data_IF_131948162011
#
_entry.id   IF_131948162011
#
_cell.length_a   1.000
_cell.length_b   1.000
_cell.length_c   1.000
_cell.angle_alpha   90.00
_cell.angle_beta   90.00
_cell.angle_gamma   90.00
#
_symmetry.space_group_name_H-M   'P 1'
#
loop_
_entity.id
_entity.type
_entity.pdbx_description
1 polymer ?
#
# COMPACT_ATOMS: atom_id res chain seq x y z
N UNK A 1 -3.04 18.12 33.12
CA UNK A 1 -3.31 16.67 32.01
C UNK A 1 -2.45 15.94 31.89
N UNK A 2 -2.60 14.60 32.24
CA UNK A 2 -1.86 13.42 32.25
C UNK A 2 -1.73 13.11 30.37
N UNK A 3 -0.77 12.66 29.72
CA UNK A 3 -0.25 12.45 28.36
C UNK A 3 -0.88 10.98 28.29
N UNK A 4 -1.38 10.82 27.23
CA UNK A 4 -1.82 9.81 26.60
C UNK A 4 -0.58 9.33 25.31
N UNK A 5 -0.61 7.82 25.50
CA UNK A 5 0.42 7.66 24.66
C UNK A 5 -0.23 6.28 23.32
N UNK A 6 -0.26 6.30 22.42
CA UNK A 6 -1.30 5.61 21.24
C UNK A 6 0.04 5.29 20.38
N UNK A 7 0.40 3.71 20.38
CA UNK A 7 0.81 2.67 19.01
C UNK A 7 -0.39 2.38 18.04
N UNK A 8 0.06 2.19 16.98
CA UNK A 8 -0.62 2.14 15.85
C UNK A 8 -0.05 1.25 14.81
N UNK A 9 -0.48 0.07 13.97
CA UNK A 9 -0.63 -0.75 13.05
C UNK A 9 0.44 -1.52 13.81
N UNK A 10 0.65 -1.90 15.00
CA UNK A 10 1.20 -2.74 15.82
C UNK A 10 0.63 -4.57 15.08
N UNK A 11 1.62 -5.14 14.96
CA UNK A 11 1.54 -7.06 14.42
C UNK A 11 0.95 -7.63 15.53
N UNK A 12 0.28 -8.37 15.41
CA UNK A 12 -0.11 -9.87 16.40
C UNK A 12 0.88 -10.04 17.21
N UNK A 13 2.07 -10.29 16.48
CA UNK A 13 2.71 -10.52 17.41
C UNK A 13 3.48 -9.41 18.52
N UNK A 14 3.43 -8.16 18.43
CA UNK A 14 3.31 -6.87 19.09
C UNK A 14 3.01 -6.71 20.13
N UNK A 15 1.45 -7.33 20.23
CA UNK A 15 0.35 -7.26 21.22
C UNK A 15 1.16 -7.52 22.92
N UNK A 16 1.42 -9.06 22.77
CA UNK A 16 1.71 -9.08 23.80
C UNK A 16 3.02 -8.28 25.00
N UNK A 17 4.14 -7.73 23.96
CA UNK A 17 4.78 -6.80 24.27
C UNK A 17 4.24 -5.77 25.21
N UNK A 18 2.86 -4.88 24.17
CA UNK A 18 2.43 -3.77 24.82
C UNK A 18 1.13 -4.03 26.13
N UNK A 19 1.02 -5.10 25.62
CA UNK A 19 0.20 -5.30 27.07
C UNK A 19 0.79 -5.45 28.18
N UNK A 20 2.06 -6.64 28.38
CA UNK A 20 3.17 -6.24 29.28
C UNK A 20 3.75 -5.22 30.26
N UNK A 21 3.34 -4.18 29.07
CA UNK A 21 4.03 -2.49 29.76
C UNK A 21 2.85 -1.70 30.15
N UNK A 22 1.32 -2.27 30.05
CA UNK A 22 0.26 -1.72 30.48
C UNK A 22 -0.93 -1.32 29.76
N UNK A 23 -0.26 -0.88 28.48
CA UNK A 23 -0.79 -0.80 27.52
C UNK A 23 -2.48 -1.44 27.54
N UNK A 24 -3.71 -1.09 27.11
CA UNK A 24 -5.23 -1.61 26.46
C UNK A 24 -4.88 -1.77 25.14
N UNK A 25 -4.62 -2.71 24.32
CA UNK A 25 -4.41 -3.40 22.86
C UNK A 25 -6.59 -2.96 22.13
N UNK A 26 -6.21 -2.94 21.03
CA UNK A 26 -7.38 -3.09 19.77
C UNK A 26 -6.97 -3.06 18.51
N UNK A 27 -8.05 -3.90 17.86
CA UNK A 27 -7.87 -4.15 16.36
C UNK A 27 -8.26 -3.35 15.88
N UNK A 28 -7.42 -2.70 15.01
CA UNK A 28 -7.55 -1.21 13.85
C UNK A 28 -7.52 -1.53 12.86
N UNK A 29 -7.33 -2.46 12.29
CA UNK A 29 -7.10 -2.72 10.49
C UNK A 29 -6.97 -3.52 10.38
N UNK A 30 -6.31 -3.97 8.98
CA UNK A 30 -5.69 -5.35 8.24
C UNK A 30 -4.62 -4.93 7.29
N UNK A 31 -3.49 -5.41 7.09
CA UNK A 31 -2.54 -5.43 6.20
C UNK A 31 -2.56 -6.28 4.79
N UNK A 32 -2.41 -6.22 4.06
CA UNK A 32 -2.71 -7.12 2.79
C UNK A 32 -1.14 -7.45 2.42
N UNK A 33 -1.20 -9.25 2.25
CA UNK A 33 -0.01 -9.17 2.28
C UNK A 33 -0.12 -9.92 0.91
N UNK A 34 1.00 -10.20 -0.14
CA UNK A 34 0.98 -11.06 -1.00
C UNK A 34 2.49 -11.45 -1.09
N UNK A 35 2.36 -12.76 -0.95
CA UNK A 35 3.29 -14.22 -1.11
C UNK A 35 3.64 -13.79 -2.58
N UNK A 36 5.10 -13.71 -2.82
CA UNK A 36 6.18 -13.59 -4.26
C UNK A 36 6.47 -14.89 -4.11
N UNK A 37 6.69 -15.71 -3.02
CA UNK A 37 7.27 -16.97 -3.30
C UNK A 37 6.46 -18.07 -4.12
N UNK A 38 6.81 -18.42 -5.74
CA UNK A 38 6.24 -18.84 -6.59
C UNK A 38 5.01 -18.00 -7.11
N UNK A 39 5.07 -16.90 -6.93
CA UNK A 39 4.29 -16.03 -7.64
C UNK A 39 4.37 -16.32 -9.45
N UNK A 40 3.28 -16.36 -9.90
CA UNK A 40 2.91 -17.02 -11.35
C UNK A 40 2.32 -15.94 -11.96
N UNK A 41 2.38 -15.12 -12.62
CA UNK A 41 2.05 -13.93 -13.39
C UNK A 41 0.67 -14.70 -13.91
N UNK A 42 0.66 -16.20 -14.46
CA UNK A 42 0.17 -16.64 -15.62
C UNK A 42 -1.18 -17.50 -14.60
N UNK A 43 -1.47 -17.39 -13.19
CA UNK A 43 -2.47 -17.90 -12.56
C UNK A 43 -3.48 -17.57 -12.67
N UNK A 44 -5.03 -18.64 -12.75
CA UNK A 44 -6.43 -17.71 -13.07
C UNK A 44 -6.88 -17.05 -12.64
N UNK A 45 -5.91 -16.99 -11.67
CA UNK A 45 -6.72 -16.15 -10.47
C UNK A 45 -6.11 -14.54 -10.39
N UNK A 46 -5.16 -14.40 -11.32
CA UNK A 46 -5.30 -13.08 -12.10
C UNK A 46 -5.38 -12.90 -13.41
N UNK A 47 -5.97 -13.52 -13.80
CA UNK A 47 -6.78 -13.36 -15.47
C UNK A 47 -7.45 -11.39 -15.75
N UNK A 48 -7.98 -10.88 -14.98
CA UNK A 48 -8.54 -10.35 -15.06
C UNK A 48 -6.92 -8.91 -14.69
N UNK A 49 -6.49 -8.99 -14.37
CA UNK A 49 -4.91 -7.98 -13.68
C UNK A 49 -4.10 -8.60 -15.08
N UNK A 50 -4.24 -9.31 -15.58
CA UNK A 50 -3.34 -9.59 -16.68
C UNK A 50 -3.68 -9.34 -17.98
N UNK A 51 -5.41 -9.10 -18.35
CA UNK A 51 -5.78 -8.81 -19.27
C UNK A 51 -6.00 -7.37 -19.17
N UNK A 52 -5.96 -6.37 -18.80
CA UNK A 52 -5.64 -5.21 -18.14
C UNK A 52 -4.19 -4.64 -18.69
N UNK A 53 -3.20 -5.50 -17.86
CA UNK A 53 -1.76 -5.38 -18.32
C UNK A 53 -1.23 -5.59 -19.59
N UNK A 54 -1.99 -6.39 -20.25
CA UNK A 54 -1.69 -6.88 -21.73
C UNK A 54 -2.60 -5.61 -22.59
N UNK A 55 -3.31 -4.97 -21.85
CA UNK A 55 -4.07 -3.84 -22.71
C UNK A 55 -3.05 -2.48 -22.48
N UNK A 56 -2.25 -1.97 -21.44
CA UNK A 56 -1.63 -1.14 -21.28
C UNK A 56 -0.47 -1.62 -21.99
N UNK A 57 0.43 -2.95 -22.37
CA UNK A 57 1.18 -2.79 -22.47
C UNK A 57 1.17 -2.75 -24.36
N UNK A 58 -0.01 -2.85 -25.19
CA UNK A 58 -0.55 -2.35 -26.60
C UNK A 58 -0.87 -1.34 -26.28
N UNK A 59 -0.85 -0.20 -25.76
CA UNK A 59 -1.09 0.79 -25.36
C UNK A 59 0.63 2.13 -25.64
N UNK A 60 1.52 1.40 -25.53
CA UNK A 60 2.85 1.22 -25.60
C UNK A 60 3.45 1.85 -24.18
N UNK A 61 2.59 1.06 -23.07
CA UNK A 61 3.27 0.98 -21.64
C UNK A 61 3.98 0.06 -21.34
N UNK A 62 5.48 0.50 -20.76
CA UNK A 62 6.30 -0.64 -20.29
C UNK A 62 6.80 -0.38 -19.00
N UNK A 63 7.41 -1.16 -18.35
CA UNK A 63 7.83 -0.95 -16.49
C UNK A 63 9.02 -0.62 -16.80
N UNK A 64 9.85 0.05 -16.06
CA UNK A 64 11.18 0.07 -15.72
C UNK A 64 11.62 0.24 -14.01
N UNK A 65 12.51 -0.20 -14.03
CA UNK A 65 13.18 -0.67 -12.17
C UNK A 65 13.92 0.35 -11.62
N UNK A 66 14.41 1.09 -11.06
CA UNK A 66 15.23 1.57 -10.43
C UNK A 66 15.96 1.42 -9.29
N UNK A 67 17.02 0.84 -8.95
CA UNK A 67 17.81 0.08 -7.60
C UNK A 67 17.54 0.77 -6.51
N UNK A 68 17.71 0.46 -5.27
CA UNK A 68 17.97 1.06 -4.34
C UNK A 68 19.19 1.65 -4.17
N UNK A 69 19.70 2.66 -3.96
CA UNK A 69 21.01 3.69 -4.23
C UNK A 69 21.06 4.67 -5.22
N UNK A 70 20.11 4.26 -6.43
CA UNK A 70 20.50 5.26 -7.15
C UNK A 70 19.83 6.94 -7.24
N UNK A 71 21.03 7.69 -7.72
CA UNK A 71 20.61 8.92 -7.91
C UNK A 71 19.97 9.63 -9.12
N UNK A 72 19.53 8.56 -10.42
CA UNK A 72 18.67 8.84 -11.49
C UNK A 72 17.20 9.13 -10.54
N UNK A 73 16.91 8.56 -9.60
CA UNK A 73 15.68 8.92 -9.51
C UNK A 73 15.40 10.45 -8.64
N UNK A 74 16.34 11.09 -8.68
CA UNK A 74 16.31 12.55 -8.47
C UNK A 74 16.21 13.57 -9.34
N UNK A 75 16.40 13.33 -10.44
CA UNK A 75 16.30 13.74 -11.62
C UNK A 75 14.37 13.54 -11.96
N UNK A 76 13.56 12.30 -11.52
CA UNK A 76 12.28 12.43 -11.39
C UNK A 76 11.41 13.16 -10.66
N UNK A 77 12.17 13.54 -9.54
CA UNK A 77 10.93 14.46 -9.08
C UNK A 77 10.11 15.11 -9.01
N UNK A 78 10.60 16.16 -10.69
CA UNK A 78 9.46 16.52 -10.60
C UNK A 78 8.18 16.00 -11.50
N UNK A 79 8.30 14.54 -11.87
CA UNK A 79 7.51 14.16 -12.82
C UNK A 79 6.61 13.50 -11.09
N UNK A 80 7.14 12.92 -10.22
CA UNK A 80 6.64 12.20 -9.39
C UNK A 80 5.67 13.31 -8.85
N UNK A 81 6.27 14.74 -8.35
CA UNK A 81 5.43 15.99 -8.26
C UNK A 81 4.06 15.77 -8.99
N UNK A 82 4.18 16.20 -9.96
CA UNK A 82 3.04 16.37 -11.08
C UNK A 82 2.00 14.88 -11.01
N UNK A 83 2.55 13.86 -10.91
CA UNK A 83 1.36 12.11 -10.80
C UNK A 83 1.37 12.75 -9.39
N UNK A 84 1.94 12.97 -8.49
CA UNK A 84 1.23 13.02 -7.07
C UNK A 84 0.02 13.91 -6.93
N UNK A 85 0.28 15.33 -7.41
CA UNK A 85 -1.00 16.52 -7.42
C UNK A 85 -1.87 16.11 -8.10
N UNK A 86 -2.07 14.91 -9.71
CA UNK A 86 -2.68 14.87 -10.22
C UNK A 86 -3.50 13.85 -9.68
N UNK A 87 -3.15 12.78 -8.98
CA UNK A 87 -4.14 11.32 -8.02
C UNK A 87 -4.49 12.31 -6.71
N UNK A 88 -3.59 13.33 -6.05
CA UNK A 88 -4.33 13.81 -4.94
C UNK A 88 -6.03 14.67 -5.67
N UNK A 89 -5.77 15.50 -6.54
CA UNK A 89 -6.79 16.22 -7.59
C UNK A 89 -7.46 15.34 -7.72
N UNK A 90 -7.68 14.34 -8.17
CA UNK A 90 -8.77 13.35 -8.77
C UNK A 90 -9.25 12.25 -7.45
N UNK A 91 -8.43 12.41 -6.31
CA UNK A 91 -8.99 11.56 -5.10
C UNK A 91 -9.87 12.58 -3.99
N UNK A 92 -9.61 13.65 -4.18
CA UNK A 92 -10.49 15.03 -3.53
C UNK A 92 -9.65 14.71 -1.77
N UNK A 93 -8.36 14.94 -2.22
CA UNK A 93 -8.09 14.33 -0.54
C UNK A 93 -6.73 15.06 -0.80
N UNK A 94 -6.44 15.12 0.71
CA UNK A 94 -4.96 16.11 0.86
C UNK A 94 -3.77 14.97 0.90
N UNK A 95 -2.53 15.65 1.00
CA UNK A 95 -1.40 14.69 1.73
C UNK A 95 -1.66 13.98 3.06
N UNK A 96 -1.42 12.38 2.81
CA UNK A 96 -1.58 11.83 4.41
C UNK A 96 0.05 11.49 4.94
N UNK A 97 0.41 11.82 6.03
CA UNK A 97 0.93 11.88 7.17
C UNK A 97 1.61 11.09 7.78
N UNK A 98 2.29 10.83 8.65
CA UNK A 98 2.57 9.35 9.71
C UNK A 98 2.76 9.03 9.19
N UNK A 99 2.21 7.53 8.09
CA UNK A 99 2.29 6.42 8.07
C UNK A 99 2.56 6.39 6.77
N UNK A 100 1.97 7.45 5.78
CA UNK A 100 2.66 7.36 4.55
C UNK A 100 3.67 8.05 3.95
N UNK A 101 4.49 7.53 3.40
CA UNK A 101 5.68 8.36 2.73
C UNK A 101 5.69 9.32 1.85
N UNK A 102 6.48 9.86 1.42
CA UNK A 102 6.73 11.08 0.74
C UNK A 102 7.72 10.91 -0.53
N UNK A 103 7.43 11.05 -1.84
CA UNK A 103 8.32 10.64 -2.89
C UNK A 103 9.44 11.47 -2.97
N UNK A 104 9.33 12.99 -1.99
CA UNK A 104 10.09 13.72 -2.61
C UNK A 104 11.34 13.69 -1.75
N UNK A 105 11.40 12.75 -0.78
CA UNK A 105 12.19 12.72 0.49
C UNK A 105 13.50 12.33 0.37
N UNK A 106 14.82 13.25 0.32
CA UNK A 106 16.23 13.24 0.71
C UNK A 106 16.59 12.75 1.24
N UNK A 107 16.76 11.24 0.96
CA UNK A 107 17.49 10.35 2.41
C UNK A 107 16.64 9.24 2.09
N UNK A 108 15.97 8.72 1.00
CA UNK A 108 15.19 7.45 1.12
C UNK A 108 15.48 6.52 -0.18
N UNK A 109 16.80 6.97 -0.46
CA UNK A 109 17.34 6.07 -1.37
C UNK A 109 17.47 4.21 -1.21
N UNK A 110 16.87 4.17 -0.05
CA UNK A 110 17.19 2.52 -0.08
C UNK A 110 15.75 1.63 -1.01
N UNK A 111 15.02 2.39 -1.13
CA UNK A 111 13.66 1.62 -2.10
C UNK A 111 13.74 1.27 -3.41
N UNK A 112 13.23 0.10 -4.00
CA UNK A 112 12.65 0.45 -5.48
C UNK A 112 11.44 1.02 -5.97
N UNK A 113 12.15 1.67 -7.07
CA UNK A 113 11.33 2.25 -7.96
C UNK A 113 10.64 1.49 -9.14
N UNK A 114 9.55 1.09 -9.33
CA UNK A 114 8.89 0.80 -10.28
C UNK A 114 7.98 2.02 -11.60
N UNK A 115 8.45 1.96 -12.86
CA UNK A 115 7.95 3.01 -13.22
C UNK A 115 7.30 2.49 -14.23
N UNK A 116 6.14 2.84 -14.31
CA UNK A 116 5.59 2.59 -15.51
C UNK A 116 5.35 3.82 -16.75
N UNK A 117 5.95 3.86 -17.75
CA UNK A 117 6.24 4.67 -18.55
C UNK A 117 5.59 4.17 -20.24
N UNK A 118 5.62 5.59 -20.91
CA UNK A 118 5.12 5.26 -22.31
C UNK A 118 6.61 5.82 -23.53
N UNK A 119 6.99 6.05 -24.34
CA UNK A 119 7.08 6.75 -25.12
C UNK A 119 7.52 8.45 -24.86
N UNK A 120 6.32 9.05 -24.44
CA UNK A 120 6.37 10.21 -24.03
C UNK A 120 7.01 11.26 -22.48
N UNK A 121 6.19 10.19 -21.75
CA UNK A 121 6.49 9.92 -20.10
C UNK A 121 6.08 9.18 -19.16
N UNK A 122 6.01 9.48 -17.93
CA UNK A 122 6.09 9.00 -16.85
C UNK A 122 4.40 8.61 -16.71
N UNK A 123 3.72 7.54 -16.59
CA UNK A 123 2.19 7.41 -16.76
C UNK A 123 2.45 7.04 -14.88
N UNK A 124 2.90 6.38 -14.34
CA UNK A 124 2.60 5.55 -12.98
C UNK A 124 3.92 4.99 -12.23
N UNK A 125 4.36 5.35 -10.92
CA UNK A 125 4.70 5.10 -10.11
C UNK A 125 4.71 3.92 -8.99
N UNK A 126 5.46 3.10 -8.51
CA UNK A 126 5.60 1.77 -7.26
C UNK A 126 6.80 2.29 -6.08
N UNK A 127 6.70 2.34 -5.19
CA UNK A 127 7.74 2.59 -4.63
C UNK A 127 7.57 1.12 -3.47
N UNK A 128 8.86 0.33 -2.98
CA UNK A 128 8.71 -0.57 -2.14
C UNK A 128 10.61 -0.39 -1.23
N UNK A 129 9.96 -0.62 -0.06
CA UNK A 129 11.15 -0.33 0.88
C UNK A 129 11.45 -1.97 1.46
N UNK A 130 12.42 -2.50 1.31
CA UNK A 130 13.11 -3.62 2.25
C UNK A 130 12.65 -3.67 3.48
N UNK A 131 12.36 -4.71 3.89
CA UNK A 131 11.99 -5.17 5.32
C UNK A 131 12.89 -6.61 5.12
N UNK A 132 13.82 -6.37 5.82
CA UNK A 132 15.16 -7.02 5.72
C UNK A 132 15.26 -8.40 6.50
N UNK A 133 14.75 -8.72 7.71
CA UNK A 133 14.68 -9.91 8.76
C UNK A 133 13.62 -10.93 8.32
N UNK A 134 12.90 -10.65 7.22
CA UNK A 134 11.83 -11.65 6.18
C UNK A 134 12.18 -11.73 5.06
N UNK A 135 13.26 -11.02 4.33
CA UNK A 135 13.04 -10.80 2.77
C UNK A 135 11.91 -10.90 2.11
N UNK A 136 11.18 -9.65 2.75
CA UNK A 136 10.10 -9.10 2.25
C UNK A 136 10.69 -7.42 1.77
N UNK A 137 9.45 -6.68 1.32
CA UNK A 137 9.13 -5.28 1.14
C UNK A 137 8.06 -5.14 1.23
N UNK A 138 7.47 -3.52 1.56
CA UNK A 138 6.37 -2.88 1.84
C UNK A 138 6.50 -2.18 1.17
N UNK A 139 5.05 -2.00 0.28
CA UNK A 139 4.42 -0.59 -1.02
C UNK A 139 4.26 0.26 -0.23
N UNK A 140 5.29 1.27 0.01
CA UNK A 140 4.56 2.56 0.97
C UNK A 140 3.68 3.42 -0.35
N UNK A 141 3.69 4.01 -1.42
CA UNK A 141 3.46 4.45 -2.21
C UNK A 141 2.62 4.13 -4.11
N UNK A 142 1.94 3.99 -3.96
CA UNK A 142 1.63 3.99 -5.34
C UNK A 142 0.66 4.96 -6.10
N UNK A 143 1.13 5.42 -6.96
CA UNK A 143 0.13 6.55 -8.08
C UNK A 143 0.29 6.42 -9.37
N UNK A 144 -0.54 6.99 -10.18
CA UNK A 144 -0.79 7.18 -11.33
C UNK A 144 -1.81 8.36 -11.81
N UNK A 145 -1.17 8.59 -13.36
CA UNK A 145 -2.20 9.76 -13.91
C UNK A 145 -3.76 9.26 -14.14
N UNK A 146 -4.32 10.58 -14.00
CA UNK A 146 -5.56 10.11 -14.19
C UNK A 146 -6.00 9.95 -15.81
N UNK A 147 -5.34 10.09 -16.89
CA UNK A 147 -5.01 10.02 -17.93
C UNK A 147 -4.31 8.74 -18.88
N UNK A 148 -3.83 7.71 -18.05
CA UNK A 148 -2.71 7.02 -18.03
C UNK A 148 -4.02 5.41 -18.95
N UNK A 149 -3.09 5.09 -19.92
CA UNK A 149 -3.58 3.94 -20.38
C UNK A 149 -4.58 2.84 -19.30
N UNK A 150 -5.81 2.20 -19.63
CA UNK A 150 -6.31 1.30 -18.99
C UNK A 150 -5.65 0.05 -18.42
N UNK A 151 -5.49 -0.23 -17.52
CA UNK A 151 -4.20 -1.07 -16.44
C UNK A 151 -3.02 -0.92 -16.68
N UNK A 152 -2.70 0.21 -16.59
CA UNK A 152 -1.12 0.93 -16.18
C UNK A 152 -0.74 0.36 -14.55
N UNK A 153 -1.61 0.22 -13.94
CA UNK A 153 -1.38 -0.07 -12.36
C UNK A 153 -1.04 -1.74 -12.78
N UNK A 154 -2.28 -2.29 -13.31
CA UNK A 154 -2.51 -3.84 -13.11
C UNK A 154 -0.72 -3.61 -13.85
N UNK A 155 -0.42 -3.56 -14.96
CA UNK A 155 1.21 -4.00 -15.36
C UNK A 155 2.20 -3.82 -14.36
N UNK A 156 2.21 -2.29 -14.12
CA UNK A 156 3.25 -1.98 -13.16
C UNK A 156 3.61 -2.82 -12.02
N UNK A 157 2.46 -3.38 -11.15
CA UNK A 157 2.57 -4.21 -10.18
C UNK A 157 2.72 -5.34 -10.38
N UNK A 158 1.85 -6.06 -12.31
CA UNK A 158 2.87 -7.31 -12.28
C UNK A 158 4.50 -7.83 -12.47
N UNK A 159 4.43 -6.96 -13.30
CA UNK A 159 6.04 -6.46 -13.20
C UNK A 159 7.09 -6.49 -11.89
N UNK A 160 6.72 -5.34 -11.33
CA UNK A 160 7.44 -5.14 -9.99
C UNK A 160 7.01 -6.26 -9.30
N UNK A 161 6.30 -7.00 -8.99
CA UNK A 161 6.00 -8.57 -8.27
C UNK A 161 7.05 -9.91 -8.46
N UNK A 162 7.27 -9.92 -10.52
CA UNK A 162 7.34 -10.24 -11.63
C UNK A 162 9.54 -10.25 -10.70
N UNK A 163 9.83 -8.67 -10.61
CA UNK A 163 11.09 -8.77 -10.84
C UNK A 163 12.10 -8.94 -9.29
N UNK A 164 10.68 -8.34 -8.32
CA UNK A 164 10.90 -8.97 -6.76
C UNK A 164 11.11 -10.26 -6.47
N UNK A 165 10.04 -11.04 -6.89
CA UNK A 165 10.36 -12.68 -6.83
C UNK A 165 11.02 -13.31 -7.76
N UNK A 166 11.99 -12.52 -8.76
CA UNK A 166 13.05 -13.16 -9.30
C UNK A 166 14.25 -12.84 -8.44
N UNK A 167 14.33 -11.79 -7.65
CA UNK A 167 15.43 -11.20 -6.63
C UNK A 167 15.28 -12.14 -5.59
N UNK A 168 14.85 -12.86 -5.23
CA UNK A 168 14.46 -13.61 -3.86
C UNK A 168 13.48 -13.06 -2.83
N UNK A 169 13.27 -12.10 -3.44
CA UNK A 169 12.03 -11.19 -2.30
C UNK A 169 10.66 -12.00 -2.42
N UNK A 170 10.39 -12.98 -1.07
CA UNK A 170 9.52 -13.71 -0.64
C UNK A 170 8.00 -13.11 -0.11
N UNK A 171 7.85 -12.09 -0.07
CA UNK A 171 6.65 -11.39 0.58
C UNK A 171 6.62 -9.83 0.26
N UNK A 172 5.28 -9.32 -0.14
CA UNK A 172 5.13 -8.01 -0.47
C UNK A 172 4.06 -7.75 0.52
N UNK A 173 4.30 -6.69 1.31
CA UNK A 173 3.34 -6.25 2.55
C UNK A 173 2.64 -4.89 1.53
N UNK A 174 1.20 -4.88 1.54
CA UNK A 174 0.62 -3.37 0.79
C UNK A 174 0.05 -2.24 1.63
N UNK A 175 0.85 -2.06 2.89
CA UNK A 175 0.00 -1.55 3.91
C UNK A 175 -1.64 -1.78 4.22
N UNK A 176 -1.71 -1.07 5.32
CA UNK A 176 -2.74 -1.32 6.39
C UNK A 176 -4.19 -0.77 5.31
N UNK A 177 -5.41 -0.92 5.84
CA UNK A 177 -6.28 -0.36 5.59
C UNK A 177 -7.09 0.21 6.75
N UNK A 178 -7.42 0.94 7.33
CA UNK A 178 -7.79 1.13 8.43
C UNK A 178 -9.57 0.74 8.65
N UNK A 179 -9.52 -0.05 9.85
CA UNK A 179 -11.07 -0.14 10.19
C UNK A 179 -11.86 -1.79 9.51
N UNK A 180 -10.87 -2.04 8.48
CA UNK A 180 -11.03 -3.73 7.97
C UNK A 180 -10.60 -4.54 9.04
N UNK A 181 -11.60 -5.35 9.78
CA UNK A 181 -11.35 -5.97 10.91
C UNK A 181 -11.30 -7.83 10.58
N UNK A 182 -10.58 -8.20 10.96
CA UNK A 182 -10.34 -9.62 10.60
C UNK A 182 -12.04 -10.31 11.37
N UNK A 183 -12.24 -9.98 12.50
CA UNK A 183 -12.94 -10.50 13.29
C UNK A 183 -12.51 -11.72 14.51
N UNK A 184 -11.60 -12.02 14.74
CA UNK A 184 -10.45 -12.85 15.08
C UNK A 184 -10.41 -11.80 16.80
N UNK A 185 -11.15 -10.92 17.34
CA UNK A 185 -10.47 -10.48 18.57
C UNK A 185 -12.30 -10.61 18.69
N UNK A 186 -13.11 -10.55 19.85
CA UNK A 186 -14.06 -10.05 20.56
C UNK A 186 -14.09 -8.43 20.15
N UNK A 187 -15.30 -7.87 19.69
CA UNK A 187 -15.86 -7.01 19.27
C UNK A 187 -16.06 -5.70 20.39
N UNK A 188 -14.85 -4.42 20.70
CA UNK A 188 -15.36 -3.58 21.66
C UNK A 188 -16.01 -2.51 21.32
N UNK A 189 -16.19 -1.10 22.08
CA UNK A 189 -16.58 -0.30 21.92
C UNK A 189 -15.97 0.53 20.76
N UNK A 190 -14.96 0.34 20.62
CA UNK A 190 -13.78 0.82 19.44
C UNK A 190 -14.00 0.11 18.51
N UNK A 191 -14.06 -0.81 17.95
CA UNK A 191 -13.79 -1.75 17.07
C UNK A 191 -15.22 -1.83 16.40
N UNK A 192 -16.39 -1.69 16.66
CA UNK A 192 -17.66 -0.96 16.64
C UNK A 192 -17.74 0.05 16.16
N UNK A 193 -17.55 1.05 17.02
CA UNK A 193 -17.27 2.49 16.11
C UNK A 193 -16.19 2.81 14.52
N UNK A 194 -15.18 1.73 15.04
CA UNK A 194 -14.47 2.20 13.97
C UNK A 194 -15.52 1.21 12.57
N UNK A 195 -15.84 0.16 13.04
CA UNK A 195 -16.55 -0.68 11.70
C UNK A 195 -17.99 0.28 11.54
N UNK A 196 -18.35 1.24 12.03
CA UNK A 196 -18.99 2.35 11.81
C UNK A 196 -18.85 3.62 11.01
N UNK A 197 -17.46 3.70 11.74
CA UNK A 197 -16.95 4.86 10.67
C UNK A 197 -15.99 3.93 9.08
N UNK A 198 -15.90 3.15 8.92
CA UNK A 198 -15.71 2.20 7.27
C UNK A 198 -16.85 2.45 6.95
N UNK A 199 -18.04 2.05 7.29
CA UNK A 199 -19.11 2.21 6.26
C UNK A 199 -19.57 3.52 6.32
N UNK A 200 -20.05 4.60 6.96
CA UNK A 200 -20.16 5.70 6.86
C UNK A 200 -19.38 7.13 7.00
N UNK A 201 -17.77 6.74 6.89
CA UNK A 201 -16.74 7.69 6.68
C UNK A 201 -15.93 7.82 5.26
N UNK A 202 -16.19 6.64 4.46
CA UNK A 202 -15.39 6.27 3.47
C UNK A 202 -15.87 7.68 2.24
N UNK A 203 -16.43 8.63 2.59
CA UNK A 203 -15.77 10.05 2.13
C UNK A 203 -14.17 10.32 2.33
N UNK A 204 -14.41 10.62 3.67
CA UNK A 204 -13.11 11.23 4.11
C UNK A 204 -12.14 10.44 3.98
N UNK A 205 -11.53 9.10 3.80
CA UNK A 205 -10.78 8.24 3.20
C UNK A 205 -11.57 7.24 2.99
N UNK A 206 -10.86 7.08 0.82
CA UNK A 206 -11.24 6.10 0.22
C UNK A 206 -11.14 4.43 0.58
N UNK A 207 -11.62 4.35 1.74
CA UNK A 207 -10.41 3.04 2.61
C UNK A 207 -11.56 1.99 1.31
N UNK A 208 -12.76 1.89 1.26
CA UNK A 208 -13.37 0.77 0.31
C UNK A 208 -12.69 0.64 -1.06
N UNK A 209 -12.39 1.26 -1.77
CA UNK A 209 -11.60 1.38 -3.08
C UNK A 209 -9.94 1.07 -2.51
N UNK A 210 -9.33 1.37 -1.75
CA UNK A 210 -7.75 0.94 -1.29
C UNK A 210 -8.16 -0.58 -1.16
N UNK A 211 -9.24 -1.22 -0.02
CA UNK A 211 -9.57 -2.58 0.19
C UNK A 211 -9.67 -3.38 -1.14
N UNK A 212 -10.48 -2.81 -1.90
CA UNK A 212 -10.63 -3.40 -3.21
C UNK A 212 -9.23 -3.97 -4.27
N UNK A 213 -8.65 -2.65 -4.33
CA UNK A 213 -7.48 -2.62 -5.43
C UNK A 213 -6.35 -3.95 -4.41
N UNK A 214 -6.08 -3.18 -2.87
CA UNK A 214 -5.07 -4.60 -2.92
C UNK A 214 -5.52 -6.21 -2.36
N UNK A 215 -7.07 -6.39 -2.31
CA UNK A 215 -7.70 -7.92 -2.72
C UNK A 215 -7.83 -8.26 -3.68
N UNK A 216 -7.46 -7.74 -4.86
CA UNK A 216 -6.76 -7.98 -6.37
C UNK A 216 -5.12 -8.85 -5.58
N UNK A 217 -4.75 -8.18 -5.08
CA UNK A 217 -3.11 -8.75 -5.00
C UNK A 217 -2.91 -9.97 -3.82
N UNK A 218 -3.72 -9.28 -2.51
CA UNK A 218 -3.48 -10.19 -2.03
C UNK A 218 -3.84 -11.64 -1.78
N UNK A 219 -2.70 -12.13 -1.01
CA UNK A 219 -2.95 -13.81 -1.12
C UNK A 219 -3.58 -13.88 0.62
N UNK A 220 -3.25 -13.28 1.61
CA UNK A 220 -3.86 -13.12 2.75
C UNK A 220 -3.75 -11.53 3.52
N UNK A 221 -4.67 -11.66 4.43
CA UNK A 221 -4.86 -10.37 5.37
C UNK A 221 -4.69 -10.38 6.46
N UNK A 222 -3.41 -10.06 7.37
CA UNK A 222 -3.00 -10.15 8.64
C UNK A 222 -3.73 -8.85 9.41
N UNK A 223 -4.41 -9.21 10.46
CA UNK A 223 -4.84 -7.85 11.60
C UNK A 223 -3.90 -7.13 12.23
N UNK A 224 -3.78 -6.04 12.39
CA UNK A 224 -3.28 -4.78 12.96
C UNK A 224 -3.98 -4.02 14.32
N UNK A 225 -2.87 -3.86 14.69
CA UNK A 225 -3.63 -3.32 16.24
C UNK A 225 -2.90 -1.74 16.98
N UNK A 226 -4.26 -1.28 17.63
CA UNK A 226 -3.49 -0.09 18.46
C UNK A 226 -3.63 -0.39 19.74
N UNK A 227 -2.51 0.31 20.45
CA UNK A 227 -2.18 0.45 21.84
C UNK A 227 -2.42 1.43 22.64
N UNK A 228 -3.25 1.44 23.53
CA UNK A 228 -3.27 2.81 23.82
C UNK A 228 -3.25 2.19 25.53
N UNK A 229 -2.40 3.89 26.12
CA UNK A 229 -1.72 3.99 27.63
C UNK A 229 -2.01 5.49 28.20
N UNK A 230 -2.87 5.42 29.42
CA UNK A 230 -3.27 4.19 30.52
C UNK A 230 -4.79 3.61 29.97
N UNK A 231 -5.19 4.12 28.70
CA UNK A 231 -6.62 3.90 28.96
C UNK A 231 -7.04 4.42 27.88
N UNK A 232 -7.66 2.78 26.90
CA UNK A 232 -8.26 3.58 25.58
C UNK A 232 -9.10 4.49 25.56
N UNK A 233 -9.43 5.34 24.38
CA UNK A 233 -10.40 6.11 24.89
C UNK A 233 -10.60 7.34 23.19
N UNK A 234 -11.05 8.16 22.93
CA UNK A 234 -11.75 8.84 21.66
C UNK A 234 -10.65 9.58 21.54
N UNK A 235 -9.91 10.54 22.71
CA UNK A 235 -8.76 11.05 22.54
C UNK A 235 -7.49 10.30 21.78
N UNK A 236 -7.27 9.26 21.91
CA UNK A 236 -6.16 8.61 21.64
C UNK A 236 -6.40 8.36 20.23
N UNK A 237 -7.92 8.28 19.43
CA UNK A 237 -8.33 7.67 17.97
C UNK A 237 -7.90 8.92 17.40
N UNK A 238 -8.40 9.99 18.06
CA UNK A 238 -8.75 11.40 17.44
C UNK A 238 -6.79 11.82 17.35
N UNK A 239 -6.12 11.75 17.89
CA UNK A 239 -4.75 12.14 17.73
C UNK A 239 -4.17 11.08 16.70
N UNK A 240 -4.52 9.74 16.58
CA UNK A 240 -4.06 9.04 15.26
C UNK A 240 -4.89 9.68 14.06
N UNK A 241 -5.80 10.10 13.84
CA UNK A 241 -6.27 10.92 13.00
C UNK A 241 -6.17 12.05 12.77
N UNK A 242 -5.45 13.05 13.58
CA UNK A 242 -5.09 14.15 13.40
C UNK A 242 -3.47 14.21 12.66
N UNK A 243 -2.65 13.26 13.36
CA UNK A 243 -1.79 12.50 12.66
C UNK A 243 -1.53 12.21 11.24
N UNK A 244 -2.86 11.35 10.88
CA UNK A 244 -2.75 11.13 9.38
C UNK A 244 -2.82 11.95 8.57
N UNK A 245 -4.11 13.03 8.85
CA UNK A 245 -4.43 14.17 8.30
C UNK A 245 -3.52 15.23 8.79
N UNK A 246 -2.46 15.99 8.26
CA UNK A 246 -1.58 17.24 8.89
C UNK A 246 -2.64 18.59 8.44
N UNK A 247 -3.52 18.61 7.01
CA UNK A 247 -4.69 19.19 7.03
C UNK A 247 -5.56 19.48 8.00
N UNK A 248 -5.54 18.52 8.86
CA UNK A 248 -6.94 18.42 9.89
C UNK A 248 -8.29 18.04 8.74
N UNK A 249 -9.49 17.83 9.16
CA UNK A 249 -11.03 17.68 8.66
C UNK A 249 -10.92 18.89 8.13
N UNK A 250 -10.99 20.35 8.12
CA UNK A 250 -11.01 21.16 7.10
C UNK A 250 -9.71 20.94 5.85
N UNK A 251 -9.06 20.87 5.69
CA UNK A 251 -8.23 20.51 4.44
C UNK A 251 -8.97 19.41 3.71
N UNK A 252 -9.77 18.42 4.08
CA UNK A 252 -10.88 17.23 3.07
C UNK A 252 -11.55 18.12 3.12
N UNK A 253 -12.31 19.13 3.81
CA UNK A 253 -13.42 19.63 3.10
C UNK A 253 -13.63 20.68 2.32
N UNK A 254 -12.13 21.77 2.09
CA UNK A 254 -11.36 22.55 0.72
C UNK A 254 -11.59 21.31 -0.10
N UNK A 255 -10.64 19.90 0.07
CA UNK A 255 -10.05 19.98 -1.37
C UNK A 255 -11.74 19.17 -1.64
N UNK A 256 -12.53 18.63 -1.08
CA UNK A 256 -13.88 18.19 -1.39
C UNK A 256 -14.54 19.27 -2.25
N UNK A 257 -15.08 20.44 -1.61
CA UNK A 257 -15.79 21.67 -2.29
C UNK A 257 -14.87 22.45 -3.73
N UNK A 258 -14.01 21.82 -3.98
CA UNK A 258 -13.11 22.77 -4.71
C UNK A 258 -13.21 22.68 -6.31
N UNK A 259 -13.60 21.26 -6.85
CA UNK A 259 -13.78 20.83 -8.20
C UNK A 259 -15.00 19.87 -8.66
N UNK A 260 -15.24 20.14 -9.72
CA UNK A 260 -16.50 19.39 -10.32
C UNK A 260 -16.54 17.89 -10.51
N UNK A 261 -18.01 17.50 -10.49
CA UNK A 261 -18.13 16.21 -10.07
C UNK A 261 -17.11 15.09 -11.19
N UNK A 262 -16.39 14.16 -10.98
CA UNK A 262 -15.90 13.02 -11.83
C UNK A 262 -17.26 12.14 -10.39
N UNK A 263 -17.54 11.39 -10.79
CA UNK A 263 -18.75 10.57 -10.63
C UNK A 263 -17.89 8.58 -10.57
N UNK A 264 -17.26 8.60 -9.71
CA UNK A 264 -16.38 7.13 -9.08
C UNK A 264 -17.82 6.69 -8.21
N UNK A 265 -18.34 5.64 -8.44
CA UNK A 265 -18.87 4.82 -7.75
C UNK A 265 -18.34 3.93 -6.45
N UNK A 266 -18.77 4.14 -5.47
CA UNK A 266 -17.78 3.05 -4.33
C UNK A 266 -17.72 1.93 -4.55
N UNK A 267 -17.26 0.75 -4.49
CA UNK A 267 -17.31 -0.41 -4.52
C UNK A 267 -18.74 -0.89 -3.23
N UNK A 268 -19.44 -1.87 -3.11
CA UNK A 268 -20.17 -2.69 -2.35
C UNK A 268 -19.23 -2.79 -0.59
N UNK A 269 -19.90 -2.51 0.09
CA UNK A 269 -18.88 -2.94 1.57
C UNK A 269 -18.64 -5.08 1.31
N UNK A 270 -17.84 -5.05 1.40
CA UNK A 270 -17.57 -6.42 2.56
C UNK A 270 -18.23 -6.64 4.02
N UNK A 271 -18.61 -7.32 4.10
CA UNK A 271 -19.39 -7.85 5.31
C UNK A 271 -18.71 -8.09 6.39
N UNK A 272 -16.98 -8.74 5.90
CA UNK A 272 -15.96 -9.07 6.79
C UNK A 272 -14.63 -9.77 5.77
N UNK A 273 -13.51 -9.59 6.60
CA UNK A 273 -12.72 -10.03 6.12
C UNK A 273 -12.90 -11.70 6.19
N UNK A 274 -13.30 -12.14 6.86
CA UNK A 274 -14.08 -13.94 7.32
C UNK A 274 -14.89 -14.54 6.54
N UNK A 275 -15.23 -13.70 5.64
CA UNK A 275 -16.18 -14.04 4.48
C UNK A 275 -15.01 -14.62 3.28
N UNK A 276 -13.56 -14.64 3.16
CA UNK A 276 -12.92 -15.32 3.02
C UNK A 276 -12.29 -16.35 3.45
N UNK A 277 -12.86 -18.10 2.33
CA UNK A 277 -11.68 -19.19 2.98
C UNK A 277 -9.77 -18.75 3.13
N UNK A 278 -9.45 -18.76 3.72
CA UNK A 278 -8.23 -18.91 3.83
C UNK A 278 -7.40 -19.59 2.79
N UNK A 279 -6.09 -19.01 1.85
CA UNK A 279 -5.66 -19.78 0.95
C UNK A 279 -4.84 -20.90 2.01
N UNK A 280 -5.07 -22.15 1.36
CA UNK A 280 -4.08 -23.11 2.07
C UNK A 280 -2.56 -22.68 2.44
N UNK A 281 -2.30 -22.33 3.92
CA UNK A 281 -1.09 -22.50 4.30
C UNK A 281 0.36 -23.14 3.88
N UNK A 282 0.59 -22.57 2.70
CA UNK A 282 1.86 -23.61 2.21
C UNK A 282 3.19 -23.69 3.33
N UNK A 283 3.55 -25.10 3.93
CA UNK A 283 3.86 -25.54 4.80
C UNK A 283 5.48 -24.24 5.31
N UNK A 284 5.61 -24.41 6.34
CA UNK A 284 7.30 -23.92 7.21
C UNK A 284 8.08 -24.72 7.15
N UNK A 285 8.98 -23.76 6.09
CA UNK A 285 10.17 -24.15 5.31
C UNK A 285 11.15 -23.22 6.12
N UNK A 286 12.10 -23.92 7.67
CA UNK A 286 13.38 -23.29 8.15
C UNK A 286 13.43 -21.86 7.38
N UNK A 287 13.98 -20.92 8.48
CA UNK A 287 14.32 -19.84 8.62
C UNK A 287 15.72 -19.88 8.88
N UNK A 288 16.90 -19.81 8.16
CA UNK A 288 18.43 -19.47 8.47
C UNK A 288 18.68 -18.68 7.66
N UNK A 289 19.43 -17.51 8.28
CA UNK A 289 20.26 -16.49 8.30
C UNK A 289 20.22 -15.38 6.87
N UNK A 290 19.20 -14.67 7.16
CA UNK A 290 19.32 -13.23 5.79
C UNK A 290 21.03 -12.39 5.88
N UNK A 291 21.34 -13.24 4.37
CA UNK A 291 22.53 -11.86 4.25
C UNK A 291 22.57 -10.68 4.12
N UNK A 292 23.20 -9.84 4.28
CA UNK A 292 22.51 -8.03 4.42
C UNK A 292 22.57 -7.91 2.82
N UNK A 293 23.27 -8.45 2.17
CA UNK A 293 23.14 -7.80 0.46
C UNK A 293 22.37 -8.77 -0.24
N UNK A 294 21.02 -7.81 -0.81
CA UNK A 294 20.24 -8.43 -1.47
C UNK A 294 20.99 -8.50 -3.06
N UNK A 295 20.31 -9.79 -3.85
CA UNK A 295 20.60 -9.87 -5.03
C UNK A 295 20.28 -8.07 -6.15
N UNK A 296 21.03 -8.36 -6.82
CA UNK A 296 20.83 -7.09 -8.16
C UNK A 296 19.68 -7.67 -8.52
N UNK A 297 18.27 -6.55 -8.26
CA UNK A 297 17.52 -6.18 -9.73
C UNK A 297 18.08 -5.22 -10.76
N UNK A 298 17.98 -6.64 -11.76
CA UNK A 298 18.86 -5.86 -13.01
C UNK A 298 17.39 -5.00 -13.47
N UNK A 299 18.34 -3.29 -13.66
CA UNK A 299 17.31 -2.68 -14.59
C UNK A 299 16.74 -3.36 -16.01
N UNK A 300 15.42 -3.85 -16.16
CA UNK A 300 15.31 -3.99 -17.49
C UNK A 300 14.87 -2.69 -18.31
N UNK A 301 16.06 -2.82 -19.14
CA UNK A 301 15.60 -1.97 -20.20
C UNK A 301 15.27 -2.64 -21.00
N UNK A 302 14.28 -2.29 -22.06
CA UNK A 302 13.35 -3.10 -23.11
C UNK A 302 14.35 -2.74 -24.29
N UNK A 303 14.57 -4.51 -25.00
CA UNK A 303 15.23 -4.99 -25.97
C UNK A 303 15.10 -4.11 -27.31
N UNK A 304 14.39 -3.29 -27.13
CA UNK A 304 13.76 -2.42 -28.70
C UNK A 304 14.30 -1.01 -29.13
N UNK A 305 15.55 -1.13 -28.12
CA UNK A 305 16.00 0.75 -28.53
C UNK A 305 17.92 0.46 -28.80
N UNK A 306 18.17 -1.36 -29.03
CA UNK A 306 19.39 -1.60 -29.18
C UNK A 306 20.01 -1.74 -30.61
N UNK A 307 18.79 -1.99 -31.51
CA UNK A 307 18.83 -1.98 -32.60
C UNK A 307 18.69 -0.23 -33.86
N UNK A 308 19.44 0.87 -33.18
CA UNK A 308 19.79 1.78 -34.42
C UNK A 308 21.19 2.41 -33.71
N UNK A 309 22.03 1.72 -33.97
CA UNK A 309 23.16 2.69 -34.08
C UNK A 309 24.74 1.73 -35.07
#
# INVERSE_FOLDING_TARGET
>A
SRRQTVAVAITRAGVPVYEDAGFQTTECGSEAVTELAGFNADDPRHRNARRSARHASRAGVFVEAIAPGSRDVLRLAPDFAGITEDWLRSRKTGHLGFIVGDPFLPGFQECWYFLARTAERIEAFAMFYPVYPERAVYMDLTRRRTDSPNGTMDLLLTQAFRALAESGVRRAYLGMVPCVLSGEVPATFETTMMQVAFQRLNGLYPMRSEHFFKDKLATRWEPRFAAFHPHRGLRGMLAVYEALWPDGVAGILRHKLRSPRAGHENPPVPSSIADRRPAALWGSRNERAASKAWPAIKASVPRSMEETK
#
